data_IF_110216006260
#
_entry.id   IF_110216006260
#
_cell.length_a   1.000
_cell.length_b   1.000
_cell.length_c   1.000
_cell.angle_alpha   90.00
_cell.angle_beta   90.00
_cell.angle_gamma   90.00
#
_symmetry.space_group_name_H-M   'P 1'
#
loop_
_entity.id
_entity.type
_entity.pdbx_description
1 polymer ?
#
# COMPACT_ATOMS: atom_id res chain seq x y z
N UNK A 1 -2.65 6.27 -32.84
CA UNK A 1 -1.63 4.55 -32.63
C UNK A 1 -2.96 3.88 -31.89
N UNK A 2 -3.10 2.24 -32.00
CA UNK A 2 -3.73 1.36 -30.94
C UNK A 2 -3.18 0.99 -29.82
N UNK A 3 -1.83 1.20 -29.87
CA UNK A 3 -1.06 1.04 -28.48
C UNK A 3 -0.06 2.33 -28.09
N UNK A 4 -0.08 2.43 -27.18
CA UNK A 4 1.11 3.79 -26.66
C UNK A 4 2.11 3.17 -25.50
N UNK A 5 3.30 2.89 -25.47
CA UNK A 5 3.94 2.49 -24.35
C UNK A 5 5.11 3.95 -23.88
N UNK A 6 5.05 3.83 -22.79
CA UNK A 6 5.58 5.09 -21.65
C UNK A 6 6.27 4.08 -20.75
N UNK A 7 7.37 4.54 -20.88
CA UNK A 7 8.40 4.49 -19.72
C UNK A 7 8.43 5.51 -18.68
N UNK A 8 8.04 4.76 -17.10
CA UNK A 8 8.38 6.21 -16.30
C UNK A 8 7.38 7.82 -16.70
N UNK A 9 6.20 7.85 -17.05
CA UNK A 9 6.05 8.86 -17.78
C UNK A 9 5.90 10.29 -17.17
N UNK A 10 5.96 9.96 -15.73
CA UNK A 10 5.81 10.73 -14.80
C UNK A 10 6.90 11.14 -13.78
N UNK A 11 8.23 10.41 -13.88
CA UNK A 11 8.97 10.61 -12.62
C UNK A 11 9.52 11.67 -12.33
N UNK A 12 10.04 12.68 -13.48
CA UNK A 12 10.55 13.24 -13.50
C UNK A 12 10.05 15.31 -13.33
N UNK A 13 8.50 15.03 -13.14
CA UNK A 13 7.48 15.35 -13.38
C UNK A 13 7.47 16.40 -11.95
N UNK A 14 6.65 18.07 -11.80
CA UNK A 14 6.95 18.65 -10.75
C UNK A 14 4.84 17.98 -10.45
N UNK A 15 4.34 18.03 -9.29
CA UNK A 15 2.95 17.41 -9.08
C UNK A 15 1.79 17.95 -10.42
N UNK A 16 2.26 19.29 -10.44
CA UNK A 16 1.01 19.85 -11.87
C UNK A 16 0.79 18.71 -12.49
N UNK A 17 2.57 19.08 -13.36
CA UNK A 17 2.59 18.17 -14.69
C UNK A 17 2.02 16.79 -14.60
N UNK A 18 2.93 16.47 -13.06
CA UNK A 18 2.26 14.61 -12.89
C UNK A 18 0.69 14.75 -13.42
N UNK A 19 0.30 15.29 -12.35
CA UNK A 19 -1.30 15.26 -12.27
C UNK A 19 -2.34 15.12 -13.81
N UNK A 20 -1.79 16.58 -15.37
CA UNK A 20 -1.69 16.40 -16.06
C UNK A 20 -1.80 15.34 -17.09
N UNK A 21 -0.34 14.92 -16.40
CA UNK A 21 -0.03 13.06 -17.63
C UNK A 21 -1.19 12.11 -17.31
N UNK A 22 -0.97 12.41 -16.16
CA UNK A 22 -2.05 11.20 -15.62
C UNK A 22 -3.23 11.24 -16.09
N UNK A 23 -4.37 12.55 -15.93
CA UNK A 23 -5.26 12.49 -16.48
C UNK A 23 -5.04 12.39 -18.27
N UNK A 24 -4.49 12.85 -19.07
CA UNK A 24 -4.30 12.50 -19.93
C UNK A 24 -4.05 10.78 -20.86
N UNK A 25 -3.56 10.38 -19.64
CA UNK A 25 -3.68 8.96 -19.86
C UNK A 25 -4.95 8.07 -19.87
N UNK A 26 -5.64 8.88 -18.50
CA UNK A 26 -7.19 8.67 -18.62
C UNK A 26 -7.90 8.81 -19.39
N UNK A 27 -7.59 9.83 -19.93
CA UNK A 27 -8.30 10.20 -21.42
C UNK A 27 -8.19 9.74 -22.88
N UNK A 28 -7.33 8.90 -22.57
CA UNK A 28 -6.78 7.73 -23.69
C UNK A 28 -7.47 6.62 -23.42
N UNK A 29 -8.16 6.31 -22.88
CA UNK A 29 -8.59 5.23 -22.42
C UNK A 29 -9.86 4.64 -23.14
N UNK A 30 -9.98 3.78 -23.68
CA UNK A 30 -11.35 3.31 -24.71
C UNK A 30 -11.59 3.86 -26.52
N UNK A 31 -9.84 4.84 -26.55
CA UNK A 31 -9.16 5.05 -27.70
C UNK A 31 -8.23 4.74 -28.13
N UNK A 32 -7.36 3.81 -27.07
CA UNK A 32 -5.87 2.98 -27.41
C UNK A 32 -5.59 2.08 -26.13
N UNK A 33 -5.24 1.27 -26.11
CA UNK A 33 -4.28 0.97 -25.28
C UNK A 33 -3.01 1.51 -24.74
N UNK A 34 -2.72 1.87 -23.43
CA UNK A 34 -2.03 2.46 -22.75
C UNK A 34 -1.00 1.23 -21.81
N UNK A 35 0.21 1.26 -22.40
CA UNK A 35 1.21 0.92 -21.87
C UNK A 35 2.37 1.19 -20.81
N UNK A 36 2.21 1.50 -19.25
CA UNK A 36 3.37 2.29 -19.04
C UNK A 36 3.60 1.40 -17.96
N UNK A 37 5.00 1.63 -17.59
CA UNK A 37 6.20 1.03 -16.64
C UNK A 37 6.22 2.02 -15.57
N UNK A 38 5.96 1.97 -13.95
CA UNK A 38 5.98 2.41 -13.41
C UNK A 38 7.29 2.26 -11.58
N UNK A 39 7.48 2.64 -10.77
CA UNK A 39 7.51 2.44 -9.44
C UNK A 39 6.62 3.24 -8.55
N UNK A 40 5.90 4.25 -8.96
CA UNK A 40 4.95 5.07 -8.07
C UNK A 40 3.45 4.00 -8.18
N UNK A 41 3.29 3.38 -7.23
CA UNK A 41 2.09 2.72 -6.94
C UNK A 41 0.64 3.73 -6.81
N UNK A 42 0.71 4.82 -6.56
CA UNK A 42 -0.06 5.57 -6.34
C UNK A 42 -0.85 6.00 -7.21
N UNK A 43 0.07 6.23 -8.61
CA UNK A 43 -0.42 6.13 -9.92
C UNK A 43 -0.63 5.23 -10.92
N UNK A 44 -0.59 3.56 -10.21
CA UNK A 44 -1.07 2.75 -10.70
C UNK A 44 -2.47 2.89 -10.57
N UNK A 45 -2.63 2.74 -8.95
CA UNK A 45 -4.00 2.38 -8.34
C UNK A 45 -5.15 3.57 -9.45
N UNK A 46 -4.55 4.83 -9.55
CA UNK A 46 -5.20 5.73 -10.42
C UNK A 46 -5.61 5.74 -11.30
N UNK A 47 -4.76 5.56 -12.59
CA UNK A 47 -5.01 4.94 -13.57
C UNK A 47 -5.08 3.38 -14.60
N UNK A 48 -4.36 2.41 -13.75
CA UNK A 48 -4.42 1.49 -14.24
C UNK A 48 -5.34 0.40 -14.41
N UNK A 49 -6.07 -0.29 -15.09
CA UNK A 49 -6.93 -1.01 -15.24
C UNK A 49 -6.53 -2.42 -15.25
N UNK A 50 -5.43 -2.70 -15.64
CA UNK A 50 -4.33 -4.10 -15.33
C UNK A 50 -3.07 -3.92 -14.29
N UNK A 51 -2.54 -4.73 -13.99
CA UNK A 51 -0.98 -4.17 -13.21
C UNK A 51 -0.28 -5.94 -14.04
N UNK A 52 0.67 -5.80 -14.26
CA UNK A 52 1.90 -6.55 -13.93
C UNK A 52 2.61 -6.03 -13.16
N UNK A 53 3.43 -7.52 -12.22
CA UNK A 53 4.16 -6.90 -10.93
C UNK A 53 5.28 -7.88 -11.49
N UNK A 54 6.68 -7.00 -11.50
CA UNK A 54 7.91 -7.41 -12.45
C UNK A 54 9.37 -7.75 -10.90
N UNK A 55 9.65 -8.29 -10.71
CA UNK A 55 10.64 -8.83 -9.64
C UNK A 55 11.97 -9.54 -10.20
N UNK A 56 12.82 -8.85 -9.81
CA UNK A 56 14.00 -9.77 -10.51
C UNK A 56 14.42 -9.92 -11.96
N UNK A 57 13.30 -9.36 -12.67
CA UNK A 57 13.57 -9.44 -13.72
C UNK A 57 12.19 -10.58 -14.36
N UNK A 58 11.67 -11.45 -14.00
CA UNK A 58 10.47 -12.31 -13.92
C UNK A 58 9.31 -11.65 -13.58
N UNK A 59 7.92 -12.06 -14.36
CA UNK A 59 6.54 -11.33 -14.11
C UNK A 59 6.50 -11.86 -12.81
N UNK A 60 6.10 -11.84 -11.56
CA UNK A 60 5.29 -12.08 -10.71
C UNK A 60 3.67 -12.60 -10.73
N UNK A 61 3.30 -11.42 -11.43
CA UNK A 61 1.84 -11.27 -11.43
C UNK A 61 1.03 -10.67 -12.43
N UNK A 62 0.41 -11.00 -13.31
CA UNK A 62 -0.68 -10.01 -14.64
C UNK A 62 -1.82 -10.34 -14.23
N UNK A 63 -2.29 -9.36 -13.76
CA UNK A 63 -4.42 -9.35 -13.49
C UNK A 63 -5.03 -8.36 -13.62
N UNK A 64 -6.07 -8.14 -13.36
CA UNK A 64 -6.84 -6.66 -13.51
C UNK A 64 -6.34 -6.31 -11.52
N UNK A 65 -6.62 -4.97 -11.46
CA UNK A 65 -6.39 -4.29 -10.34
C UNK A 65 -7.32 -4.85 -9.32
N UNK A 66 -8.55 -4.82 -9.68
CA UNK A 66 -9.47 -5.33 -8.55
C UNK A 66 -9.38 -6.31 -8.25
N UNK A 67 -9.31 -7.28 -9.33
CA UNK A 67 -8.91 -8.55 -8.77
C UNK A 67 -8.09 -9.23 -7.73
N UNK A 68 -6.83 -8.42 -8.64
CA UNK A 68 -5.71 -8.42 -7.40
C UNK A 68 -5.87 -7.57 -6.30
N UNK A 69 -6.81 -6.66 -5.65
CA UNK A 69 -6.60 -6.14 -4.31
C UNK A 69 -8.45 -7.27 -4.08
N UNK A 70 -9.16 -7.97 -4.56
CA UNK A 70 -9.75 -8.36 -3.71
C UNK A 70 -9.22 -10.31 -3.24
N UNK A 71 -8.28 -10.23 -4.00
CA UNK A 71 -7.27 -11.93 -3.62
C UNK A 71 -6.69 -11.71 -2.52
N UNK A 72 -5.86 -10.18 -2.25
CA UNK A 72 -5.29 -10.10 -1.13
C UNK A 72 -6.17 -9.01 -0.02
N UNK A 73 -6.65 -10.13 0.60
CA UNK A 73 -7.83 -8.91 1.88
C UNK A 73 -6.51 -9.21 2.63
N UNK A 74 -6.48 -7.75 3.02
CA UNK A 74 -5.44 -8.19 3.98
C UNK A 74 -5.68 -6.95 5.48
N UNK A 75 -6.04 -7.84 6.49
CA UNK A 75 -6.61 -6.82 7.98
C UNK A 75 -5.54 -6.09 8.30
N UNK A 76 -5.51 -5.00 8.20
CA UNK A 76 -4.81 -3.71 8.03
C UNK A 76 -5.38 -2.41 9.21
N UNK A 77 -5.29 -2.22 10.31
CA UNK A 77 -5.43 -0.98 11.72
C UNK A 77 -4.26 -0.16 10.80
N UNK A 78 -5.00 0.86 10.56
CA UNK A 78 -4.15 2.63 10.77
C UNK A 78 -5.00 3.17 12.12
N UNK A 79 -3.64 3.40 12.46
CA UNK A 79 -3.61 4.62 14.02
C UNK A 79 -2.74 5.70 13.80
N UNK A 80 -3.58 6.86 13.55
CA UNK A 80 -2.75 8.12 13.57
C UNK A 80 -2.82 8.75 14.51
N UNK A 81 -1.65 9.20 15.32
CA UNK A 81 -1.28 9.87 15.68
C UNK A 81 -1.60 11.47 16.20
N UNK A 82 -1.48 12.19 17.22
CA UNK A 82 -1.72 13.64 17.13
C UNK A 82 -0.44 13.89 16.44
N UNK A 83 0.16 15.15 15.69
CA UNK A 83 1.37 16.24 15.38
C UNK A 83 2.03 15.79 16.88
N UNK A 84 3.65 15.61 16.53
CA UNK A 84 4.36 15.27 17.57
C UNK A 84 4.61 14.04 18.45
N UNK A 85 3.74 13.14 17.82
CA UNK A 85 4.08 11.68 18.39
C UNK A 85 4.83 10.45 17.40
N UNK A 86 5.07 11.26 16.69
CA UNK A 86 5.69 10.23 15.52
C UNK A 86 7.12 8.80 16.27
N UNK A 87 8.15 9.57 17.47
CA UNK A 87 8.90 8.65 17.74
C UNK A 87 8.29 7.60 18.70
N UNK A 88 7.08 8.59 19.46
CA UNK A 88 6.75 7.33 20.32
C UNK A 88 5.36 6.52 19.77
N UNK A 89 5.31 6.72 18.63
CA UNK A 89 4.07 5.54 17.48
C UNK A 89 5.21 4.87 17.34
N UNK A 90 6.34 4.65 16.52
CA UNK A 90 7.78 3.92 16.15
C UNK A 90 7.78 2.85 16.95
N UNK A 91 8.38 3.65 18.51
CA UNK A 91 8.55 2.78 19.64
C UNK A 91 7.46 1.77 20.35
N UNK A 92 6.31 2.72 20.16
CA UNK A 92 4.94 1.48 20.13
C UNK A 92 5.39 0.31 19.29
N UNK A 93 4.81 0.23 18.12
CA UNK A 93 4.82 -0.13 16.64
C UNK A 93 5.60 -1.10 17.28
N UNK A 94 6.99 -1.38 17.28
CA UNK A 94 8.69 -2.23 17.19
C UNK A 94 8.02 -3.17 18.36
N UNK A 95 6.89 -2.59 19.35
CA UNK A 95 6.73 -4.02 20.91
C UNK A 95 5.13 -4.89 20.60
N UNK A 96 5.00 -4.10 18.61
CA UNK A 96 3.63 -5.28 18.76
C UNK A 96 3.83 -6.20 18.02
N UNK A 97 5.49 -6.86 18.05
CA UNK A 97 6.06 -7.90 17.34
C UNK A 97 6.08 -9.11 18.21
N UNK A 98 5.63 -9.10 19.19
CA UNK A 98 5.17 -9.71 20.71
C UNK A 98 4.02 -10.42 20.42
N UNK A 99 3.28 -9.98 19.93
CA UNK A 99 1.78 -10.40 19.55
C UNK A 99 1.32 -11.46 18.97
N UNK A 100 0.78 -12.84 18.85
CA UNK A 100 1.09 -13.77 17.69
C UNK A 100 -0.11 -13.34 16.30
N UNK A 101 -1.26 -12.29 16.98
CA UNK A 101 -1.62 -11.85 15.56
C UNK A 101 -1.22 -10.85 14.76
N UNK A 102 0.02 -10.61 15.35
CA UNK A 102 1.21 -9.41 14.67
C UNK A 102 1.42 -10.18 13.32
N UNK A 103 1.45 -9.55 12.01
CA UNK A 103 2.67 -9.82 11.03
C UNK A 103 3.42 -9.30 10.84
N UNK A 104 3.02 -7.22 10.15
CA UNK A 104 4.19 -6.84 9.93
C UNK A 104 3.32 -5.31 10.34
N UNK A 105 4.21 -4.42 10.25
CA UNK A 105 4.00 -2.73 10.46
C UNK A 105 4.87 -1.78 9.69
N UNK A 106 4.50 -1.04 9.74
CA UNK A 106 4.91 0.50 9.34
C UNK A 106 4.79 1.49 9.46
N UNK A 107 5.94 2.29 9.60
CA UNK A 107 5.20 3.86 10.65
C UNK A 107 5.51 5.28 9.33
N UNK A 108 5.29 6.10 8.89
CA UNK A 108 4.90 7.11 8.16
C UNK A 108 4.73 8.17 9.01
N UNK A 109 5.42 9.27 9.52
CA UNK A 109 5.74 10.37 10.27
C UNK A 109 4.61 9.91 11.38
N UNK A 110 3.49 10.50 11.89
CA UNK A 110 2.38 10.09 12.99
C UNK A 110 1.67 9.08 12.46
N UNK A 111 1.43 8.11 11.48
CA UNK A 111 0.35 7.06 11.13
C UNK A 111 1.59 5.88 11.29
N UNK A 112 0.99 4.82 11.92
CA UNK A 112 1.52 3.41 11.89
C UNK A 112 0.05 2.41 11.31
N UNK A 113 0.53 1.64 10.24
CA UNK A 113 -0.42 0.71 9.37
C UNK A 113 0.40 -0.62 9.98
N UNK A 114 -0.51 -1.19 10.70
CA UNK A 114 -0.36 -2.28 11.55
C UNK A 114 -1.22 -3.97 10.55
N UNK A 115 -0.39 -4.45 9.55
CA UNK A 115 -0.61 -5.91 8.99
C UNK A 115 -0.97 -7.20 10.17
N UNK A 116 -2.17 -7.90 10.35
CA UNK A 116 -2.89 -8.36 11.17
C UNK A 116 -3.14 -10.05 11.05
N UNK A 117 -2.18 -11.09 11.19
CA UNK A 117 -3.26 -12.73 10.73
C UNK A 117 -4.58 -12.66 11.09
N UNK A 118 -4.75 -11.93 12.36
CA UNK A 118 -6.22 -12.53 13.13
C UNK A 118 -6.85 -11.20 13.85
N UNK A 119 -7.92 -10.34 12.75
CA UNK A 119 -8.24 -9.10 12.66
C UNK A 119 -9.03 -9.46 14.56
N UNK A 120 -9.80 -9.73 14.89
CA UNK A 120 -10.80 -9.88 15.86
C UNK A 120 -9.72 -10.39 16.68
N UNK A 121 -8.90 -10.86 17.02
CA UNK A 121 -7.37 -10.74 18.32
C UNK A 121 -7.01 -9.76 18.33
N UNK A 122 -6.47 -9.13 17.41
CA UNK A 122 -5.92 -7.93 16.90
C UNK A 122 -6.61 -6.50 17.77
N UNK A 123 -7.93 -6.48 17.66
CA UNK A 123 -8.88 -5.15 17.66
C UNK A 123 -8.69 -4.92 19.10
N UNK A 124 -8.97 -5.76 20.09
CA UNK A 124 -8.83 -5.62 21.35
C UNK A 124 -7.15 -5.20 22.10
N UNK A 125 -6.63 -6.05 21.50
CA UNK A 125 -5.04 -5.78 22.10
C UNK A 125 -4.32 -4.79 21.46
N UNK A 126 -4.26 -4.27 20.56
CA UNK A 126 -3.96 -3.31 19.76
C UNK A 126 -4.87 -1.74 20.51
N UNK A 127 -5.96 -1.37 20.77
CA UNK A 127 -6.64 -0.82 21.59
C UNK A 127 -5.44 -0.42 23.09
N UNK A 128 -5.87 -2.00 23.63
CA UNK A 128 -5.30 -1.76 24.63
C UNK A 128 -3.47 -1.31 24.57
N UNK A 129 -3.07 -1.94 24.21
CA UNK A 129 -1.34 -1.43 23.44
C UNK A 129 -1.00 -0.05 23.66
N UNK A 130 -2.56 1.15 23.34
CA UNK A 130 -1.88 2.29 22.68
C UNK A 130 -2.24 3.24 23.52
N UNK A 131 -3.40 2.52 24.75
CA UNK A 131 -3.59 2.91 25.90
C UNK A 131 -2.53 2.92 27.05
N UNK A 132 -1.67 1.51 26.94
CA UNK A 132 -0.64 1.88 27.55
C UNK A 132 0.57 2.32 27.64
N UNK A 133 0.90 2.50 25.99
CA UNK A 133 1.60 3.43 25.50
C UNK A 133 1.63 5.04 25.48
N UNK A 134 0.34 5.13 26.25
CA UNK A 134 0.09 6.61 26.29
C UNK A 134 -0.15 7.28 25.52
N UNK A 135 -0.35 6.93 24.22
CA UNK A 135 -0.50 7.37 22.92
C UNK A 135 -1.72 8.56 22.33
N UNK A 136 -1.64 9.30 22.75
CA UNK A 136 -2.83 10.35 22.06
C UNK A 136 -3.00 9.97 20.42
N UNK A 137 -4.10 9.97 20.10
CA UNK A 137 -4.47 9.25 19.32
C UNK A 137 -5.54 9.82 18.40
N UNK A 138 -5.54 10.27 17.19
CA UNK A 138 -6.70 11.01 16.20
C UNK A 138 -7.29 10.15 15.72
N UNK A 139 -6.86 8.97 14.70
CA UNK A 139 -8.11 8.12 14.28
C UNK A 139 -7.26 6.47 14.52
N UNK A 140 -8.19 5.57 14.40
CA UNK A 140 -8.28 4.25 14.77
C UNK A 140 -9.04 3.62 13.65
N UNK A 141 -8.58 3.14 12.73
CA UNK A 141 -9.69 2.25 11.79
C UNK A 141 -9.17 0.85 11.29
N UNK A 142 -9.86 -0.07 10.80
CA UNK A 142 -9.47 -0.96 9.96
C UNK A 142 -9.50 -0.33 8.30
N UNK A 143 -8.35 -0.52 7.75
CA UNK A 143 -8.60 0.14 5.99
C UNK A 143 -8.18 -0.78 5.58
N UNK A 144 -8.95 -0.75 3.84
CA UNK A 144 -8.55 -1.70 2.61
C UNK A 144 -7.04 -1.56 2.41
N UNK A 145 -6.33 -2.62 1.83
CA UNK A 145 -5.18 -3.10 1.32
C UNK A 145 -4.89 -1.72 0.76
N UNK A 146 -3.79 -0.67 0.63
CA UNK A 146 -3.34 0.03 -0.55
C UNK A 146 -2.97 -1.04 -1.87
N UNK A 147 -2.45 -1.19 -3.06
CA UNK A 147 -1.72 -1.56 -3.74
C UNK A 147 -0.24 -1.68 -3.13
N UNK A 148 0.55 -0.84 -2.72
CA UNK A 148 1.71 -1.52 -1.71
C UNK A 148 1.55 -2.18 -0.82
N UNK A 149 0.92 -2.31 0.05
CA UNK A 149 0.30 -3.64 0.72
C UNK A 149 0.29 -5.08 0.01
N UNK A 150 0.10 -5.29 -0.61
CA UNK A 150 -0.42 -5.98 -1.95
C UNK A 150 1.10 -6.24 -2.56
N UNK A 151 1.63 -5.54 -3.46
CA UNK A 151 3.00 -5.33 -3.88
C UNK A 151 3.83 -6.16 -2.39
N UNK A 152 4.25 -5.66 -1.50
CA UNK A 152 4.95 -6.21 -0.79
C UNK A 152 4.65 -7.29 -0.40
N UNK A 153 3.29 -7.93 -0.04
CA UNK A 153 3.13 -9.18 0.42
C UNK A 153 3.43 -10.12 -0.83
N UNK A 154 3.24 -9.48 -2.19
CA UNK A 154 3.20 -10.52 -3.31
C UNK A 154 4.87 -10.83 -3.44
N UNK A 155 5.75 -9.91 -3.07
CA UNK A 155 7.05 -10.01 -2.93
C UNK A 155 7.69 -10.87 -2.30
N UNK A 156 7.14 -10.44 -0.94
CA UNK A 156 7.21 -11.04 0.28
C UNK A 156 7.43 -13.05 -0.14
N UNK A 157 6.17 -13.57 -0.74
CA UNK A 157 5.66 -14.92 -1.01
C UNK A 157 6.12 -15.40 -1.76
N UNK A 158 7.12 -14.88 -2.81
CA UNK A 158 7.80 -15.08 -4.13
C UNK A 158 9.29 -15.50 -3.31
N UNK A 159 9.64 -14.62 -2.13
CA UNK A 159 11.42 -14.84 -1.90
C UNK A 159 11.55 -16.17 -0.50
N UNK A 160 9.85 -16.47 -0.23
CA UNK A 160 9.87 -17.72 0.81
C UNK A 160 9.72 -18.75 -0.36
N UNK A 161 9.51 -19.27 -1.60
CA UNK A 161 9.69 -20.05 -2.02
C UNK A 161 10.48 -20.43 -2.82
N UNK A 162 11.54 -19.63 -3.03
CA UNK A 162 13.10 -19.80 -3.03
C UNK A 162 13.77 -21.07 -2.21
#
# INVERSE_FOLDING_TARGET
PEVIFLDEPVSALDPAGRRDVLELITRLKGEATVFMSTHILADVERVCDRIGVINHGKLVTAARREELMEQYVLPIFEIEGIPGTELAIQAWQEKLTKFSWFESGNTSDHTARILVKDLEAARFDLLESVRQAGLAIDRFEVVRPSLEDVFLKLVEEKEDQR
#
